data_IF_973049190651
#
_entry.id   IF_973049190651
#
_cell.length_a   1.000
_cell.length_b   1.000
_cell.length_c   1.000
_cell.angle_alpha   90.00
_cell.angle_beta   90.00
_cell.angle_gamma   90.00
#
_symmetry.space_group_name_H-M   'P 1'
#
loop_
_entity.id
_entity.type
_entity.pdbx_description
1 polymer ?
#
# COMPACT_ATOMS: atom_id res chain seq x y z
N UNK A 1 8.27 6.41 -4.41
CA UNK A 1 8.11 6.98 -3.13
C UNK A 1 6.67 8.02 -3.08
N UNK A 2 6.01 7.97 -2.10
CA UNK A 2 4.67 8.16 -2.10
C UNK A 2 4.81 9.43 -1.37
N UNK A 3 4.13 10.86 -1.45
CA UNK A 3 3.74 12.57 -0.50
C UNK A 3 2.76 12.40 -0.32
N UNK A 4 1.90 12.85 0.36
CA UNK A 4 1.04 13.17 1.30
C UNK A 4 1.17 14.27 2.21
N UNK A 5 -0.61 15.08 1.97
CA UNK A 5 -0.83 15.61 3.33
C UNK A 5 -1.72 14.81 4.34
N UNK A 6 -0.85 14.59 5.31
CA UNK A 6 -2.37 13.52 6.63
C UNK A 6 -3.43 14.63 7.12
N UNK A 7 -4.04 14.40 7.43
CA UNK A 7 -5.58 14.57 8.51
C UNK A 7 -5.15 15.82 9.15
N UNK A 8 -3.86 15.89 10.01
CA UNK A 8 -3.70 16.91 11.11
C UNK A 8 -2.53 17.41 10.17
N UNK A 9 -2.93 18.20 8.65
CA UNK A 9 -1.88 19.07 8.18
C UNK A 9 -0.34 18.85 7.80
N UNK A 10 0.18 17.75 8.16
CA UNK A 10 1.64 17.71 7.96
C UNK A 10 1.90 16.93 6.65
N UNK A 11 3.13 17.50 6.26
CA UNK A 11 3.66 16.65 4.87
C UNK A 11 4.06 15.27 4.99
N UNK A 12 3.92 14.19 4.66
CA UNK A 12 4.51 12.94 4.90
C UNK A 12 5.39 12.23 3.26
N UNK A 13 6.22 11.51 3.75
CA UNK A 13 6.91 11.02 2.95
C UNK A 13 6.90 9.25 3.25
N UNK A 14 6.57 8.75 2.64
CA UNK A 14 6.82 6.84 2.28
C UNK A 14 7.28 6.63 1.04
N UNK A 15 8.61 5.72 1.78
CA UNK A 15 9.20 5.00 0.69
C UNK A 15 9.38 3.67 1.10
N UNK A 16 9.15 3.06 -0.17
CA UNK A 16 8.65 1.74 -0.63
C UNK A 16 10.34 1.09 -1.36
N UNK A 17 11.09 0.38 -0.50
CA UNK A 17 11.87 -0.33 -0.97
C UNK A 17 11.65 -1.20 -2.24
N UNK A 18 11.81 -1.67 -2.91
CA UNK A 18 12.15 -3.10 -4.23
C UNK A 18 10.57 -3.22 -4.58
N UNK A 19 10.05 -1.61 -4.79
CA UNK A 19 8.13 -1.88 -5.70
C UNK A 19 8.17 -2.28 -6.54
N UNK A 20 7.77 -3.93 -6.27
CA UNK A 20 7.15 -4.80 -7.64
C UNK A 20 5.58 -4.16 -8.60
N UNK A 21 4.66 -4.21 -7.74
CA UNK A 21 3.52 -3.28 -8.28
C UNK A 21 2.93 -2.37 -7.23
N UNK A 22 2.26 -1.37 -7.71
CA UNK A 22 1.47 -0.56 -7.31
C UNK A 22 0.11 0.04 -8.17
N UNK A 23 -1.05 0.44 -7.62
CA UNK A 23 -2.04 0.82 -8.38
C UNK A 23 -2.89 1.81 -7.19
N UNK A 24 -3.37 3.20 -7.68
CA UNK A 24 -3.72 4.21 -7.47
C UNK A 24 -5.43 3.55 -7.85
N UNK A 25 -6.42 4.14 -6.86
CA UNK A 25 -7.89 3.56 -7.14
C UNK A 25 -8.32 5.03 -6.38
N UNK A 26 -9.23 5.83 -7.57
CA UNK A 26 -10.53 7.20 -6.94
C UNK A 26 -11.34 6.39 -5.90
N UNK A 27 -11.50 6.37 -4.91
CA UNK A 27 -12.75 5.28 -4.23
C UNK A 27 -13.40 6.60 -2.76
N UNK A 28 -14.63 6.81 -3.31
CA UNK A 28 -15.19 7.64 -2.26
C UNK A 28 -15.66 6.94 -0.71
N UNK A 29 -15.45 5.68 -0.77
CA UNK A 29 -16.44 4.70 0.15
C UNK A 29 -15.43 3.68 0.50
N UNK A 30 -14.95 3.33 1.31
CA UNK A 30 -13.51 2.53 2.05
C UNK A 30 -14.86 1.04 1.90
N UNK A 31 -14.59 -0.18 2.05
CA UNK A 31 -15.03 -1.41 2.69
C UNK A 31 -15.31 -1.21 4.16
N UNK A 32 -16.57 -1.52 4.56
CA UNK A 32 -17.02 -1.93 6.19
C UNK A 32 -15.88 -2.19 6.85
N UNK A 33 -15.29 -1.31 7.83
CA UNK A 33 -14.70 -2.13 8.49
C UNK A 33 -13.06 -1.69 8.59
N UNK A 34 -13.35 -0.94 7.33
CA UNK A 34 -11.79 -0.29 6.75
C UNK A 34 -11.33 0.95 7.51
N UNK A 35 -10.91 0.87 8.24
CA UNK A 35 -10.07 2.95 8.94
C UNK A 35 -9.54 3.82 7.75
N UNK A 36 -10.04 5.07 8.02
CA UNK A 36 -9.90 6.37 6.91
C UNK A 36 -8.44 6.89 7.95
N UNK A 37 -8.24 6.88 6.46
CA UNK A 37 -6.12 7.75 7.07
C UNK A 37 -5.36 6.60 7.65
N UNK A 38 -5.46 5.56 7.15
CA UNK A 38 -4.46 4.81 8.15
C UNK A 38 -3.99 3.24 6.72
N UNK A 39 -2.59 2.94 7.33
CA UNK A 39 -2.26 2.08 6.81
C UNK A 39 -1.95 0.53 6.60
N UNK A 40 -2.46 -0.26 5.97
CA UNK A 40 -2.20 -2.12 6.78
C UNK A 40 -2.24 -3.00 5.49
N UNK A 41 -1.62 -4.32 6.35
CA UNK A 41 -1.12 -5.30 5.63
C UNK A 41 -2.34 -6.22 4.94
N UNK A 42 -2.56 -6.59 3.57
CA UNK A 42 -3.60 -7.45 2.97
C UNK A 42 -3.00 -8.65 2.99
N UNK A 43 -3.37 -8.72 4.01
CA UNK A 43 -2.94 -10.96 4.09
C UNK A 43 -4.10 -11.57 3.00
N UNK A 44 -3.62 -12.20 2.86
CA UNK A 44 -4.04 -13.79 1.43
C UNK A 44 -4.59 -13.09 0.55
N UNK A 45 -3.40 -12.01 0.10
CA UNK A 45 -3.34 -11.35 -1.13
C UNK A 45 -2.99 -12.07 -2.28
N UNK A 46 -4.22 -12.41 -3.05
CA UNK A 46 -4.01 -13.14 -4.53
C UNK A 46 -3.53 -12.40 -5.81
N UNK A 47 -3.16 -11.19 -5.24
CA UNK A 47 -2.39 -9.92 -6.20
C UNK A 47 -0.82 -10.42 -6.20
N UNK A 48 -0.54 -10.21 -4.59
CA UNK A 48 0.84 -10.99 -4.22
C UNK A 48 1.06 -12.28 -4.65
N UNK A 49 0.19 -13.11 -4.60
CA UNK A 49 0.01 -15.17 -4.98
C UNK A 49 0.74 -14.99 -6.52
N UNK A 50 -0.02 -13.90 -7.18
CA UNK A 50 -0.62 -13.76 -8.92
C UNK A 50 1.47 -13.89 -9.28
N UNK A 51 2.00 -12.89 -8.43
CA UNK A 51 3.17 -12.37 -8.61
C UNK A 51 4.76 -13.41 -8.30
N UNK A 52 3.79 -14.21 -7.27
CA UNK A 52 4.84 -15.04 -6.63
C UNK A 52 4.70 -16.38 -7.96
N UNK A 53 3.44 -16.53 -8.24
CA UNK A 53 2.95 -17.55 -9.44
C UNK A 53 3.55 -17.01 -10.81
N UNK A 54 3.89 -16.11 -10.77
CA UNK A 54 4.33 -15.81 -12.70
C UNK A 54 5.93 -15.90 -12.52
N UNK A 55 6.89 -15.88 -10.93
CA UNK A 55 7.60 -16.26 -11.00
C UNK A 55 8.66 -14.53 -10.66
N UNK A 56 7.73 -13.42 -10.98
CA UNK A 56 8.54 -11.68 -10.46
C UNK A 56 8.64 -11.72 -8.99
N UNK A 57 8.10 -12.64 -8.21
CA UNK A 57 8.87 -12.59 -6.67
C UNK A 57 9.35 -13.81 -6.66
N UNK A 58 10.52 -14.12 -5.92
CA UNK A 58 10.58 -15.36 -5.44
C UNK A 58 9.99 -16.01 -4.21
N UNK A 59 10.07 -17.27 -4.04
CA UNK A 59 8.93 -17.71 -3.11
C UNK A 59 9.83 -17.46 -1.70
N UNK A 60 10.89 -17.34 -1.43
CA UNK A 60 11.72 -16.53 0.00
C UNK A 60 11.31 -15.36 -0.07
N UNK A 61 11.10 -14.76 -0.78
CA UNK A 61 11.18 -12.88 -0.88
C UNK A 61 9.76 -12.70 0.51
N UNK A 62 10.41 -11.90 1.25
CA UNK A 62 9.22 -11.39 2.23
C UNK A 62 8.64 -10.12 2.12
N UNK A 63 8.11 -10.34 0.48
CA UNK A 63 7.08 -9.12 -0.07
C UNK A 63 5.77 -9.23 0.66
N UNK A 64 5.46 -7.77 0.49
CA UNK A 64 3.68 -7.28 1.18
C UNK A 64 3.19 -7.00 0.53
N UNK A 65 1.95 -6.71 0.39
CA UNK A 65 0.82 -6.32 0.21
C UNK A 65 0.28 -5.16 1.07
N UNK A 66 0.49 -3.90 1.08
CA UNK A 66 0.05 -2.89 1.29
C UNK A 66 -1.18 -2.29 1.00
N UNK A 67 -1.81 -1.79 2.00
CA UNK A 67 -2.81 -1.10 1.55
C UNK A 67 -2.89 0.38 2.49
N UNK A 68 -3.17 1.86 1.46
CA UNK A 68 -3.32 3.09 2.33
C UNK A 68 -4.30 3.97 1.84
N UNK A 69 -4.94 4.19 3.16
CA UNK A 69 -6.34 4.75 2.65
C UNK A 69 -6.16 6.23 2.78
N UNK A 70 -6.77 6.97 2.09
CA UNK A 70 -6.62 8.60 2.17
C UNK A 70 -7.77 9.29 2.50
N UNK A 71 -8.15 9.89 3.49
CA UNK A 71 -9.82 10.37 3.65
C UNK A 71 -10.04 11.35 2.76
N UNK A 72 -11.05 10.96 1.54
CA UNK A 72 -11.75 11.55 0.14
C UNK A 72 -11.25 11.28 -0.94
N UNK A 73 -9.60 11.02 -0.46
CA UNK A 73 -8.75 11.03 -1.78
C UNK A 73 -8.52 9.63 -2.29
N UNK A 74 -9.00 8.68 -1.96
CA UNK A 74 -9.23 8.02 -2.79
C UNK A 74 -8.00 6.33 -1.90
N UNK A 75 -7.41 5.74 -2.56
CA UNK A 75 -6.42 4.55 -1.76
C UNK A 75 -5.03 4.45 -2.90
N UNK A 76 -4.27 3.81 -2.38
CA UNK A 76 -3.13 3.07 -3.31
C UNK A 76 -2.77 2.04 -2.56
N UNK A 77 -2.65 1.22 -2.90
CA UNK A 77 -2.22 -0.80 -2.69
C UNK A 77 -1.07 -0.24 -3.65
N UNK A 78 0.05 -1.23 -2.61
CA UNK A 78 1.46 -1.34 -3.43
C UNK A 78 2.17 -2.31 -3.13
N UNK A 79 2.83 -3.54 -3.70
CA UNK A 79 3.90 -5.04 -3.09
C UNK A 79 4.90 -4.20 -2.75
N UNK A 80 5.78 -4.31 -2.17
CA UNK A 80 6.79 -3.90 -1.51
C UNK A 80 7.34 -4.81 -0.64
N UNK A 81 8.98 -4.88 -0.39
CA UNK A 81 9.61 -5.28 0.74
C UNK A 81 9.76 -4.40 1.84
N UNK A 82 8.68 -4.01 2.21
CA UNK A 82 8.22 -2.96 3.71
C UNK A 82 7.90 -1.47 2.88
N UNK A 83 7.86 -0.64 3.98
CA UNK A 83 7.45 0.90 3.66
C UNK A 83 8.57 1.61 4.95
N UNK A 84 9.51 2.74 4.82
CA UNK A 84 9.90 3.62 5.96
C UNK A 84 8.63 4.78 5.52
N UNK A 85 8.17 5.61 6.96
CA UNK A 85 7.56 6.89 6.78
C UNK A 85 8.38 7.71 7.60
N UNK A 86 8.89 8.91 6.50
CA UNK A 86 9.34 9.97 6.94
C UNK A 86 8.48 11.09 7.74
N UNK A 87 8.77 11.62 8.85
CA UNK A 87 8.04 12.93 9.43
C UNK A 87 8.49 13.94 8.70
#
# INVERSE_FOLDING_TARGET
>A
MLRFQDWQENQREVFFPDTVAFKWQMIETFIDGEEYDRSHVITESKWLAEHVKQGEIGAQEEYKHYKFNFSGNGQIEVISNGFTVKM
#
